data_IF_741810423834
#
_entry.id   IF_741810423834
#
_cell.length_a   1.000
_cell.length_b   1.000
_cell.length_c   1.000
_cell.angle_alpha   90.00
_cell.angle_beta   90.00
_cell.angle_gamma   90.00
#
_symmetry.space_group_name_H-M   'P 1'
#
loop_
_entity.id
_entity.type
_entity.pdbx_description
1 polymer ?
#
# COMPACT_ATOMS: atom_id res chain seq x y z
N UNK A 1 -3.33 5.77 -7.09
CA UNK A 1 -3.34 6.48 -8.28
C UNK A 1 -2.93 5.58 -8.88
N UNK A 2 -4.20 5.72 -10.56
CA UNK A 2 -3.90 4.80 -11.18
C UNK A 2 -4.75 3.54 -11.46
N UNK A 3 -6.11 3.79 -10.85
CA UNK A 3 -6.99 2.96 -11.44
C UNK A 3 -7.28 2.33 -12.43
N UNK A 4 -7.25 3.14 -13.62
CA UNK A 4 -6.82 2.17 -14.84
C UNK A 4 -5.79 1.32 -15.29
N UNK A 5 -4.70 1.74 -14.91
CA UNK A 5 -3.60 0.50 -14.73
C UNK A 5 -3.84 -0.66 -14.11
N UNK A 6 -4.76 -0.69 -13.01
CA UNK A 6 -4.90 -1.72 -12.55
C UNK A 6 -6.12 -2.61 -13.34
N UNK A 7 -6.86 -1.76 -13.89
CA UNK A 7 -7.67 -2.70 -14.51
C UNK A 7 -7.15 -3.44 -15.84
N UNK A 8 -5.95 -2.68 -16.69
CA UNK A 8 -5.55 -3.11 -17.62
C UNK A 8 -4.57 -4.30 -17.01
N UNK A 9 -4.31 -4.27 -15.84
CA UNK A 9 -3.83 -5.43 -15.02
C UNK A 9 -4.45 -6.75 -14.79
N UNK A 10 -5.55 -6.68 -14.27
CA UNK A 10 -6.97 -7.39 -14.13
C UNK A 10 -6.94 -8.37 -15.33
N UNK A 11 -6.97 -7.37 -16.45
CA UNK A 11 -7.26 -7.96 -17.48
C UNK A 11 -6.47 -8.95 -18.35
N UNK A 12 -5.68 -8.59 -17.89
CA UNK A 12 -4.05 -9.50 -18.64
C UNK A 12 -3.74 -10.43 -17.53
N UNK A 13 -4.08 -10.58 -16.06
CA UNK A 13 -3.50 -11.69 -15.37
C UNK A 13 -5.07 -12.43 -14.39
N UNK A 14 -5.78 -12.50 -14.72
CA UNK A 14 -7.24 -12.51 -14.54
C UNK A 14 -7.51 -13.74 -13.66
N UNK A 15 -5.66 -14.83 -13.66
CA UNK A 15 -5.85 -15.43 -12.43
C UNK A 15 -5.51 -14.87 -11.02
N UNK A 16 -5.20 -13.70 -11.18
CA UNK A 16 -4.59 -13.07 -9.79
C UNK A 16 -5.88 -11.97 -9.00
N UNK A 17 -5.82 -12.13 -7.95
CA UNK A 17 -6.28 -11.21 -7.01
C UNK A 17 -5.82 -9.76 -6.72
N UNK A 18 -6.74 -8.73 -7.15
CA UNK A 18 -6.47 -7.20 -7.18
C UNK A 18 -7.27 -6.98 -6.41
N UNK A 19 -6.50 -6.12 -5.63
CA UNK A 19 -6.99 -5.05 -4.50
C UNK A 19 -6.51 -3.78 -4.64
N UNK A 20 -7.33 -2.52 -4.85
CA UNK A 20 -7.03 -1.04 -4.72
C UNK A 20 -7.71 -0.15 -4.35
N UNK A 21 -7.01 0.94 -3.50
CA UNK A 21 -7.76 1.89 -3.33
C UNK A 21 -7.68 3.25 -4.19
N UNK A 22 -8.50 4.15 -4.27
CA UNK A 22 -8.11 5.04 -5.10
C UNK A 22 -7.29 6.47 -4.03
N UNK A 23 -6.61 7.04 -5.37
CA UNK A 23 -5.90 8.10 -4.62
C UNK A 23 -6.49 8.91 -5.32
N UNK A 24 -5.69 10.82 -5.15
CA UNK A 24 -6.09 11.76 -4.80
C UNK A 24 -6.03 11.75 -6.63
N UNK A 25 -5.64 11.77 -7.32
CA UNK A 25 -6.02 11.44 -9.13
C UNK A 25 -6.87 10.65 -9.76
N UNK A 26 -7.47 9.75 -8.99
CA UNK A 26 -8.61 8.50 -9.49
C UNK A 26 -9.86 9.11 -9.08
N UNK A 27 -10.33 10.29 -10.40
CA UNK A 27 -11.37 11.15 -10.33
C UNK A 27 -12.44 10.11 -10.75
N UNK A 28 -13.44 10.66 -10.14
CA UNK A 28 -14.77 9.90 -10.13
C UNK A 28 -14.79 8.29 -9.98
N UNK A 29 -13.52 7.56 -9.26
CA UNK A 29 -13.34 6.71 -8.79
C UNK A 29 -15.03 6.40 -7.29
N UNK A 30 -15.34 4.58 -8.37
CA UNK A 30 -16.20 4.19 -6.89
C UNK A 30 -15.32 3.42 -5.92
N UNK A 31 -14.48 3.76 -6.09
CA UNK A 31 -13.15 2.82 -4.73
C UNK A 31 -13.34 3.51 -3.36
N UNK A 32 -13.13 2.54 -2.56
CA UNK A 32 -13.00 3.06 -1.40
C UNK A 32 -11.33 4.26 -1.21
N UNK A 33 -11.16 4.82 -0.38
CA UNK A 33 -9.90 5.25 -0.20
C UNK A 33 -8.60 4.74 0.66
N UNK A 34 -9.56 3.62 1.21
CA UNK A 34 -8.66 2.68 2.36
C UNK A 34 -8.96 1.70 2.14
N UNK A 35 -8.28 0.24 2.76
CA UNK A 35 -9.20 -1.06 2.93
C UNK A 35 -8.64 -1.20 3.83
N UNK A 36 -9.59 -2.17 4.74
CA UNK A 36 -8.77 -3.16 5.83
C UNK A 36 -8.67 -4.66 5.29
N UNK A 37 -7.55 -5.46 5.24
CA UNK A 37 -7.67 -6.41 5.34
C UNK A 37 -7.09 -7.79 6.13
N UNK A 38 -7.54 -8.96 5.84
CA UNK A 38 -6.79 -9.67 7.02
C UNK A 38 -6.43 -11.04 6.08
N UNK A 39 -4.75 -11.09 6.19
CA UNK A 39 -4.54 -12.20 5.16
C UNK A 39 -3.22 -12.83 6.38
N UNK A 40 -3.84 -14.30 6.36
CA UNK A 40 -3.09 -14.79 7.33
C UNK A 40 -2.83 -14.72 8.89
N UNK A 41 -4.21 -13.83 9.31
CA UNK A 41 -4.07 -13.71 10.58
C UNK A 41 -3.56 -12.34 10.80
N UNK A 42 -2.83 -11.50 9.78
CA UNK A 42 -2.20 -10.25 9.99
C UNK A 42 -3.20 -9.16 9.65
N UNK A 43 -3.64 -8.16 10.16
CA UNK A 43 -4.19 -7.27 9.82
C UNK A 43 -3.06 -5.70 8.82
N UNK A 44 -3.66 -5.55 8.00
CA UNK A 44 -3.33 -4.75 6.74
C UNK A 44 -4.01 -3.33 6.29
N UNK A 45 -3.88 -2.15 6.47
CA UNK A 45 -4.13 -1.21 6.38
C UNK A 45 -3.84 -0.58 5.18
N UNK A 46 -4.40 -0.89 4.47
CA UNK A 46 -4.35 0.21 2.92
C UNK A 46 -4.73 1.39 2.70
N UNK A 47 -4.04 2.40 2.22
CA UNK A 47 -4.41 3.47 1.88
C UNK A 47 -3.61 4.44 0.65
N UNK A 48 -3.63 5.51 -0.23
CA UNK A 48 -3.37 5.83 -1.67
C UNK A 48 -2.40 7.09 -0.02
N UNK A 49 -2.71 7.71 0.99
CA UNK A 49 -1.88 8.56 2.04
C UNK A 49 -1.97 9.85 1.88
N UNK A 50 -3.03 10.33 0.80
CA UNK A 50 -3.58 11.84 0.99
C UNK A 50 -4.22 12.20 1.39
N UNK A 51 -5.04 11.76 2.14
CA UNK A 51 -5.74 11.60 3.25
C UNK A 51 -5.31 11.78 4.58
N UNK A 52 -4.27 11.58 4.62
CA UNK A 52 -3.47 11.52 6.29
C UNK A 52 -2.27 12.21 6.31
N UNK A 53 -2.14 13.44 5.03
CA UNK A 53 -1.15 14.09 4.84
C UNK A 53 0.26 13.68 4.56
N UNK A 54 0.14 12.34 3.65
CA UNK A 54 1.73 11.88 4.29
C UNK A 54 2.71 12.22 3.43
N UNK A 55 2.57 13.34 2.60
CA UNK A 55 3.63 14.37 2.43
C UNK A 55 4.28 15.16 3.32
N UNK A 56 3.47 15.01 4.47
CA UNK A 56 3.84 16.00 5.69
C UNK A 56 4.23 15.62 6.49
N UNK A 57 4.11 14.03 6.55
CA UNK A 57 5.04 13.39 7.63
C UNK A 57 3.83 11.90 7.69
N UNK A 58 4.36 10.95 8.83
CA UNK A 58 3.91 9.56 8.96
C UNK A 58 2.54 9.70 10.18
N UNK A 59 2.80 10.77 10.89
CA UNK A 59 2.25 10.85 12.06
C UNK A 59 0.66 10.19 11.76
N UNK A 60 0.24 10.76 10.84
CA UNK A 60 -1.56 10.36 10.80
C UNK A 60 -1.57 9.43 10.16
N UNK A 61 -0.59 8.66 9.74
CA UNK A 61 -1.11 7.42 9.38
C UNK A 61 -0.39 6.52 10.12
N UNK A 62 0.56 6.48 11.12
CA UNK A 62 0.75 5.80 12.36
C UNK A 62 -0.35 5.69 13.05
N UNK A 63 -0.67 6.88 13.49
CA UNK A 63 -2.09 6.83 14.53
C UNK A 63 -3.55 6.06 13.89
N UNK A 64 -3.78 6.33 12.69
CA UNK A 64 -4.40 5.59 12.07
C UNK A 64 -4.43 3.96 12.19
N UNK A 65 -3.27 3.55 11.82
CA UNK A 65 -2.70 2.24 11.86
C UNK A 65 -2.76 1.59 13.34
N UNK A 66 -2.48 2.41 14.33
CA UNK A 66 -2.77 1.63 15.35
C UNK A 66 -4.21 1.74 16.47
N UNK A 67 -4.75 2.98 15.45
CA UNK A 67 -6.22 2.52 15.93
C UNK A 67 -7.04 1.19 15.52
N UNK A 68 -6.52 1.24 14.15
CA UNK A 68 -6.97 -0.22 13.27
C UNK A 68 -6.69 -1.64 13.54
N UNK A 69 -5.38 -1.39 14.70
CA UNK A 69 -4.46 -2.26 15.56
C UNK A 69 -4.03 -3.62 13.74
N UNK A 70 -3.64 -2.66 13.07
CA UNK A 70 -2.94 -2.65 11.99
C UNK A 70 -1.74 -3.45 12.31
N UNK A 71 -1.13 -4.73 11.72
CA UNK A 71 -0.05 -5.32 11.70
C UNK A 71 1.18 -4.75 10.75
N UNK A 72 0.05 -4.14 9.27
CA UNK A 72 1.06 -3.72 8.23
C UNK A 72 0.43 -2.52 7.85
N UNK A 73 0.83 -1.38 7.66
CA UNK A 73 0.41 -0.20 6.78
C UNK A 73 0.81 -0.26 5.22
N UNK A 74 0.00 0.36 4.42
CA UNK A 74 0.67 0.26 3.10
C UNK A 74 -0.19 1.72 2.59
N UNK A 75 0.95 2.40 2.48
CA UNK A 75 0.57 3.94 1.54
C UNK A 75 1.23 3.99 0.81
N UNK A 76 0.97 5.38 -0.40
CA UNK A 76 1.59 6.01 -1.70
C UNK A 76 2.02 7.44 -1.37
N UNK A 77 1.62 7.80 -2.67
CA UNK A 77 1.28 9.37 -2.69
C UNK A 77 2.64 10.00 -2.70
N UNK A 78 3.55 9.66 -2.09
CA UNK A 78 5.31 10.64 -2.08
C UNK A 78 5.51 10.31 -2.98
N UNK A 79 5.40 8.74 -3.81
CA UNK A 79 6.51 8.16 -4.86
C UNK A 79 7.92 7.98 -4.20
N UNK A 80 8.08 7.95 -3.21
CA UNK A 80 9.44 7.70 -2.41
C UNK A 80 9.30 6.20 -1.47
N UNK A 81 9.54 5.39 -1.62
CA UNK A 81 9.56 4.01 -1.47
C UNK A 81 10.44 4.05 0.05
N UNK A 82 9.44 3.42 1.11
CA UNK A 82 9.99 3.37 2.39
C UNK A 82 9.53 1.77 3.23
N UNK A 83 10.66 1.07 3.94
CA UNK A 83 9.80 -0.20 4.52
C UNK A 83 10.73 0.05 5.82
N UNK A 84 10.27 0.45 6.90
CA UNK A 84 10.48 0.35 7.89
C UNK A 84 9.66 -0.29 9.24
N UNK A 85 9.35 -0.48 10.53
CA UNK A 85 8.91 -1.18 11.16
C UNK A 85 8.41 0.10 12.38
N UNK A 86 7.46 0.22 12.99
CA UNK A 86 7.23 1.86 13.52
C UNK A 86 6.20 1.20 14.56
N UNK A 87 6.38 1.14 15.81
CA UNK A 87 5.15 1.31 16.72
C UNK A 87 4.68 0.20 17.00
N UNK A 88 5.65 -1.50 16.41
CA UNK A 88 4.99 -2.76 16.35
C UNK A 88 4.00 -2.74 14.98
N UNK A 89 4.25 -1.94 14.06
CA UNK A 89 3.50 -1.83 12.64
C UNK A 89 4.66 -2.06 11.85
N UNK A 90 4.72 -3.40 10.67
CA UNK A 90 5.45 -2.84 9.27
C UNK A 90 4.83 -1.59 8.59
N UNK A 91 5.49 -0.79 8.10
CA UNK A 91 5.05 0.57 7.34
C UNK A 91 5.70 0.46 5.86
N UNK A 92 5.24 0.85 4.89
CA UNK A 92 5.15 0.58 3.68
C UNK A 92 5.04 1.34 2.77
N UNK A 93 6.10 1.91 1.83
CA UNK A 93 5.23 2.53 0.98
C UNK A 93 6.36 2.37 -0.50
N UNK A 94 5.79 1.27 -1.68
CA UNK A 94 6.01 0.36 -2.65
C UNK A 94 7.06 1.63 -3.45
N UNK A 95 6.93 3.03 -3.57
CA UNK A 95 7.32 3.82 -4.12
C UNK A 95 6.28 4.16 -5.18
N UNK A 96 7.09 4.38 -6.55
CA UNK A 96 5.76 4.49 -7.74
C UNK A 96 6.55 3.49 -8.79
N UNK A 97 5.47 2.71 -9.86
CA UNK A 97 6.08 1.68 -10.34
C UNK A 97 6.34 2.17 -11.94
N UNK A 98 6.07 3.58 -11.40
CA UNK A 98 5.99 4.64 -12.85
C UNK A 98 7.05 5.28 -13.75
N UNK A 99 7.75 5.34 -14.36
CA UNK A 99 8.85 5.64 -14.86
C UNK A 99 10.34 5.33 -14.64
N UNK A 100 11.42 5.60 -15.14
CA UNK A 100 12.98 5.71 -14.43
C UNK A 100 12.84 5.07 -12.61
N UNK A 101 13.38 4.33 -12.32
CA UNK A 101 13.81 4.07 -10.98
C UNK A 101 12.17 3.97 -10.47
N UNK A 102 11.79 2.73 -11.39
CA UNK A 102 10.42 2.51 -10.83
C UNK A 102 10.54 1.30 -9.56
N UNK A 103 9.81 0.83 -8.08
CA UNK A 103 9.90 0.41 -7.47
C UNK A 103 8.48 -0.66 -7.14
N UNK A 104 8.36 -1.59 -6.26
CA UNK A 104 7.57 -2.24 -6.18
C UNK A 104 7.82 -2.61 -4.71
N UNK A 105 6.69 -3.08 -3.79
CA UNK A 105 6.82 -4.06 -2.25
C UNK A 105 6.51 -5.38 -2.66
N UNK A 106 6.96 -5.99 -1.69
CA UNK A 106 6.63 -7.44 -1.77
C UNK A 106 6.34 -7.61 -0.49
N UNK A 107 5.54 -8.06 -0.05
CA UNK A 107 4.90 -8.69 1.57
C UNK A 107 4.97 -10.20 1.70
N UNK A 108 5.80 -10.87 2.52
CA UNK A 108 5.39 -12.80 2.42
C UNK A 108 4.80 -12.93 3.97
N UNK A 109 3.70 -12.95 4.50
CA UNK A 109 3.37 -13.34 5.84
C UNK A 109 3.40 -14.73 5.61
N UNK A 110 3.64 -15.55 6.79
CA UNK A 110 3.69 -17.19 6.51
C UNK A 110 3.49 -17.38 8.42
N UNK A 111 3.77 -18.66 8.93
CA UNK A 111 3.47 -18.67 10.57
C UNK A 111 5.28 -18.25 10.86
N UNK A 112 5.75 -18.29 9.98
CA UNK A 112 6.85 -17.76 11.11
C UNK A 112 7.17 -16.38 11.09
N UNK A 113 6.07 -15.40 10.46
CA UNK A 113 5.64 -14.21 10.35
C UNK A 113 6.07 -13.00 9.23
N UNK A 114 5.71 -11.55 9.09
CA UNK A 114 6.06 -11.16 8.00
C UNK A 114 7.35 -10.81 7.65
N UNK A 115 7.68 -10.93 6.23
CA UNK A 115 8.67 -10.35 5.62
C UNK A 115 8.38 -9.17 4.63
N UNK A 116 8.98 -8.31 4.42
CA UNK A 116 8.66 -7.24 3.70
C UNK A 116 10.21 -6.54 2.93
N UNK A 117 9.95 -6.43 1.84
CA UNK A 117 10.96 -5.77 0.91
C UNK A 117 10.67 -4.74 -0.52
N UNK A 118 11.45 -4.21 -0.78
CA UNK A 118 11.07 -3.31 -2.07
C UNK A 118 12.33 -3.77 -3.11
N UNK A 119 11.66 -3.64 -3.90
CA UNK A 119 12.13 -4.36 -5.26
C UNK A 119 12.37 -3.36 -6.73
N UNK A 120 13.22 -3.54 -7.51
CA UNK A 120 13.30 -2.85 -8.65
C UNK A 120 12.60 -3.44 -9.32
N UNK A 121 11.71 -2.24 -10.17
CA UNK A 121 10.54 -2.90 -11.64
C UNK A 121 11.21 -2.51 -12.69
N UNK A 122 12.52 -2.64 -12.86
CA UNK A 122 12.89 -1.90 -13.75
C UNK A 122 12.81 -3.05 -15.14
#
# INVERSE_FOLDING_TARGET
DGEMDVEYAKRNFPDRAFLNVKGNCDWGSSLDPTLEITLEGKKIFVTHGHLYNAKMGLQNLIYAGKEKNADIVLYGHTHISMNEYIDGMYVMNPGSCHGYGATYGIIDISDKGILTNIASAK
#
